data_IF_943691703396
#
_entry.id   IF_943691703396
#
_cell.length_a   1.000
_cell.length_b   1.000
_cell.length_c   1.000
_cell.angle_alpha   90.00
_cell.angle_beta   90.00
_cell.angle_gamma   90.00
#
_symmetry.space_group_name_H-M   'P 1'
#
loop_
_entity.id
_entity.type
_entity.pdbx_description
1 polymer ?
#
# COMPACT_ATOMS: atom_id res chain seq x y z
N UNK A 1 23.87 25.56 -3.87
CA UNK A 1 23.51 24.78 -3.92
C UNK A 1 22.83 23.94 -4.53
N UNK A 2 22.93 23.09 -5.68
CA UNK A 2 20.82 22.60 -6.34
C UNK A 2 21.19 21.45 -6.29
N UNK A 3 19.97 20.99 -5.15
CA UNK A 3 19.25 19.73 -4.83
C UNK A 3 19.06 19.27 -6.32
N UNK A 4 19.68 18.01 -6.67
CA UNK A 4 19.33 17.25 -8.13
C UNK A 4 18.93 15.91 -7.52
N UNK A 5 17.54 15.48 -7.03
CA UNK A 5 17.47 14.31 -6.63
C UNK A 5 17.52 13.03 -8.08
N UNK A 6 18.43 13.31 -9.17
CA UNK A 6 18.65 12.54 -10.41
C UNK A 6 19.94 12.08 -10.71
N UNK A 7 20.30 10.86 -10.39
CA UNK A 7 21.03 10.19 -11.19
C UNK A 7 21.34 10.29 -12.92
N UNK A 8 22.71 10.78 -12.98
CA UNK A 8 23.62 10.84 -14.22
C UNK A 8 23.48 9.72 -15.34
N UNK A 9 22.35 8.67 -15.18
CA UNK A 9 22.14 7.70 -16.66
C UNK A 9 20.63 7.62 -16.67
N UNK A 10 20.74 8.37 -18.06
CA UNK A 10 19.43 8.36 -18.70
C UNK A 10 18.43 7.34 -18.65
N UNK A 11 18.90 5.84 -18.70
CA UNK A 11 18.00 4.60 -18.64
C UNK A 11 17.76 3.86 -17.60
N UNK A 12 18.21 4.75 -16.32
CA UNK A 12 17.86 4.59 -15.41
C UNK A 12 17.02 5.48 -14.84
N UNK A 13 16.48 7.01 -15.24
CA UNK A 13 16.01 7.47 -15.15
C UNK A 13 14.21 7.14 -15.54
N UNK A 14 14.54 6.72 -16.94
CA UNK A 14 13.08 6.21 -17.68
C UNK A 14 12.84 5.10 -16.73
N UNK A 15 13.54 4.10 -16.64
CA UNK A 15 13.08 3.14 -15.64
C UNK A 15 12.77 3.38 -14.23
N UNK A 16 12.81 4.55 -14.14
CA UNK A 16 12.26 4.97 -12.43
C UNK A 16 11.03 5.69 -12.52
N UNK A 17 10.54 6.60 -13.81
CA UNK A 17 9.85 7.24 -13.86
C UNK A 17 8.80 6.13 -14.30
N UNK A 18 8.85 5.19 -15.39
CA UNK A 18 8.04 3.96 -15.63
C UNK A 18 7.82 2.61 -14.67
N UNK A 19 8.50 2.78 -13.70
CA UNK A 19 8.17 1.96 -12.41
C UNK A 19 7.77 2.78 -11.57
N UNK A 20 7.50 3.96 -11.36
CA UNK A 20 6.68 4.57 -10.64
C UNK A 20 4.96 4.77 -11.11
N UNK A 21 5.44 5.41 -12.43
CA UNK A 21 3.96 5.52 -13.10
C UNK A 21 3.14 3.72 -12.98
N UNK A 22 3.94 3.03 -13.37
CA UNK A 22 3.51 1.08 -13.38
C UNK A 22 2.62 1.29 -11.72
N UNK A 23 3.38 1.36 -10.62
CA UNK A 23 3.36 1.07 -9.15
C UNK A 23 1.89 2.30 -8.72
N UNK A 24 1.92 3.11 -9.57
CA UNK A 24 0.88 4.01 -9.29
C UNK A 24 -0.38 3.55 -10.22
N UNK A 25 -0.39 3.30 -11.67
CA UNK A 25 -1.52 2.38 -12.12
C UNK A 25 -1.82 0.94 -11.58
N UNK A 26 -0.88 0.51 -11.40
CA UNK A 26 -1.67 -0.87 -10.41
C UNK A 26 -2.13 -0.42 -9.32
N UNK A 27 -1.36 0.38 -8.45
CA UNK A 27 -2.34 0.76 -7.00
C UNK A 27 -3.88 1.08 -7.19
N UNK A 28 -3.71 2.10 -8.14
CA UNK A 28 -4.98 2.66 -8.74
C UNK A 28 -6.22 1.92 -9.32
N UNK A 29 -5.58 0.53 -10.01
CA UNK A 29 -6.51 -0.18 -10.90
C UNK A 29 -7.15 -1.13 -9.31
N UNK A 30 -6.09 -1.69 -8.10
CA UNK A 30 -6.68 -2.35 -7.33
C UNK A 30 -7.31 -1.70 -6.47
N UNK A 31 -7.48 -0.25 -5.97
CA UNK A 31 -8.50 0.49 -5.47
C UNK A 31 -9.73 0.51 -5.73
N UNK A 32 -9.65 0.83 -7.22
CA UNK A 32 -10.71 0.89 -7.86
C UNK A 32 -11.37 -1.16 -7.73
N UNK A 33 -11.00 -1.68 -7.88
CA UNK A 33 -11.82 -2.95 -7.53
C UNK A 33 -11.96 -3.39 -6.01
N UNK A 34 -11.37 -2.51 -5.04
CA UNK A 34 -11.85 -3.14 -3.76
C UNK A 34 -12.81 -2.32 -3.52
N UNK A 35 -13.02 -0.88 -4.57
CA UNK A 35 -14.10 0.23 -4.34
C UNK A 35 -15.24 -0.32 -4.68
N UNK A 36 -15.24 -1.12 -6.24
CA UNK A 36 -16.18 -2.10 -6.81
C UNK A 36 -17.25 -2.84 -5.88
N UNK A 37 -16.25 -3.86 -5.53
CA UNK A 37 -16.66 -4.61 -4.37
C UNK A 37 -17.55 -4.19 -3.35
N UNK A 38 -16.47 -2.95 -2.28
CA UNK A 38 -17.57 -2.36 -1.58
C UNK A 38 -19.23 -2.15 -2.13
N UNK A 39 -19.16 -1.24 -2.85
CA UNK A 39 -20.29 -1.23 -3.71
C UNK A 39 -21.14 -2.26 -4.40
N UNK A 40 -20.67 -3.19 -4.68
CA UNK A 40 -21.16 -4.21 -4.90
C UNK A 40 -22.17 -5.00 -3.66
N UNK A 41 -21.12 -4.88 -2.46
CA UNK A 41 -22.14 -5.38 -0.93
C UNK A 41 -22.91 -4.19 -0.63
N UNK A 42 -22.79 -2.81 -0.79
CA UNK A 42 -23.76 -2.04 -0.32
C UNK A 42 -24.68 -2.07 -1.04
N UNK A 43 -24.78 -2.16 -2.23
CA UNK A 43 -26.06 -2.88 -3.24
C UNK A 43 -26.93 -3.97 -2.68
N UNK A 44 -26.38 -4.95 -2.12
CA UNK A 44 -26.80 -5.89 -1.51
C UNK A 44 -27.49 -5.54 0.00
N UNK A 45 -27.17 -4.70 0.50
CA UNK A 45 -27.61 -4.50 1.78
C UNK A 45 -28.56 -3.15 2.03
N UNK A 46 -28.23 -2.60 0.78
CA UNK A 46 -29.69 -1.56 0.59
C UNK A 46 -30.96 -2.77 -0.05
N UNK A 47 -30.78 -3.61 -0.85
CA UNK A 47 -31.93 -4.69 -0.27
C UNK A 47 -32.40 -5.32 0.61
N UNK A 48 -31.51 -5.40 1.50
CA UNK A 48 -31.46 -6.11 3.00
C UNK A 48 -32.69 -4.58 3.88
N UNK A 49 -32.10 -3.63 3.49
CA UNK A 49 -33.31 -2.54 4.46
C UNK A 49 -34.66 -2.48 3.76
N UNK A 50 -34.79 -2.29 2.45
CA UNK A 50 -36.03 -2.13 1.41
C UNK A 50 -36.69 -3.35 2.04
N UNK A 51 -36.05 -4.87 2.58
CA UNK A 51 -36.88 -5.76 3.04
C UNK A 51 -37.21 -5.65 4.18
N UNK A 52 -36.27 -5.01 5.17
CA UNK A 52 -36.99 -4.69 6.62
C UNK A 52 -37.93 -3.95 6.78
N UNK A 53 -37.57 -2.74 6.16
CA UNK A 53 -38.69 -1.85 6.20
C UNK A 53 -40.64 -2.18 5.70
N UNK A 54 -40.18 -3.12 4.29
CA UNK A 54 -41.67 -3.49 4.36
C UNK A 54 -41.96 -4.67 4.65
N UNK A 55 -41.07 -5.46 5.64
CA UNK A 55 -41.38 -6.35 6.85
C UNK A 55 -41.95 -5.63 8.23
N UNK A 56 -41.32 -4.39 8.73
CA UNK A 56 -41.62 -4.01 9.37
C UNK A 56 -43.02 -3.60 9.32
N UNK A 57 -43.41 -2.30 8.39
CA UNK A 57 -45.12 -2.26 8.27
C UNK A 57 -45.85 -2.98 7.92
N UNK A 58 -45.58 -4.06 7.03
CA UNK A 58 -46.36 -5.50 7.48
C UNK A 58 -46.64 -6.20 8.50
N UNK A 59 -45.76 -5.88 9.58
CA UNK A 59 -46.20 -6.40 11.19
C UNK A 59 -46.73 -5.70 11.65
N UNK A 60 -46.41 -3.94 11.59
CA UNK A 60 -47.64 -2.95 12.10
C UNK A 60 -48.94 -2.82 12.28
N UNK A 61 -49.59 -3.45 10.78
CA UNK A 61 -50.37 -3.09 10.00
C UNK A 61 -51.50 -4.52 10.61
N UNK A 62 -50.64 -6.05 10.33
CA UNK A 62 -51.12 -7.13 11.00
C UNK A 62 -51.64 -7.36 12.45
N UNK A 63 -50.58 -5.96 13.08
CA UNK A 63 -50.62 -6.02 14.68
C UNK A 63 -51.96 -5.48 14.82
N UNK A 64 -52.24 -3.86 14.27
CA UNK A 64 -53.34 -2.93 14.33
C UNK A 64 -54.60 -3.96 13.84
N UNK A 65 -54.38 -4.76 12.82
CA UNK A 65 -55.36 -5.60 12.52
C UNK A 65 -55.92 -6.55 13.60
N UNK A 66 -55.01 -7.43 13.87
CA UNK A 66 -55.13 -8.40 14.99
C UNK A 66 -56.00 -7.98 16.42
N UNK A 67 -55.78 -6.82 16.73
CA UNK A 67 -55.80 -5.65 17.86
C UNK A 67 -57.78 -5.52 17.70
N UNK A 68 -57.49 -5.03 16.28
CA UNK A 68 -59.13 -4.88 15.94
C UNK A 68 -60.09 -5.65 15.95
N UNK A 69 -59.66 -6.90 15.34
CA UNK A 69 -60.22 -7.85 15.12
C UNK A 69 -60.56 -8.93 16.57
N UNK A 70 -59.48 -8.88 17.74
CA UNK A 70 -60.07 -9.45 18.81
C UNK A 70 -61.01 -8.87 19.83
N UNK A 71 -61.34 -7.54 19.27
CA UNK A 71 -62.64 -6.44 19.97
C UNK A 71 -64.28 -6.76 19.37
N UNK A 72 -64.19 -8.49 18.42
CA UNK A 72 -64.95 -8.55 18.15
C UNK A 72 -65.85 -9.95 18.64
N UNK A 73 -67.03 -9.97 18.96
CA UNK A 73 -67.33 -10.57 20.31
C UNK A 73 -67.78 -12.18 19.74
N UNK A 74 -67.66 -13.10 20.49
CA UNK A 74 -67.78 -14.48 20.03
C UNK A 74 -66.64 -15.06 19.35
N UNK A 75 -66.37 -14.52 18.32
CA UNK A 75 -65.15 -14.78 17.48
C UNK A 75 -63.86 -14.08 17.57
N UNK A 76 -63.63 -12.70 17.81
CA UNK A 76 -62.35 -11.76 17.81
C UNK A 76 -61.12 -13.11 18.20
N UNK A 77 -60.95 -13.80 18.84
CA UNK A 77 -59.85 -14.55 19.40
C UNK A 77 -59.47 -15.32 18.28
N UNK A 78 -60.29 -15.79 17.25
CA UNK A 78 -60.16 -16.81 16.11
C UNK A 78 -59.79 -16.10 15.10
N UNK A 79 -60.00 -15.00 14.88
CA UNK A 79 -59.44 -14.03 13.99
C UNK A 79 -58.47 -13.57 14.48
N UNK A 80 -57.92 -12.57 15.29
CA UNK A 80 -56.71 -11.94 16.11
C UNK A 80 -55.65 -12.59 16.41
N UNK A 81 -55.54 -13.93 16.84
CA UNK A 81 -54.56 -14.51 16.93
C UNK A 81 -53.83 -14.84 15.26
N UNK A 82 -54.26 -15.07 14.64
CA UNK A 82 -53.82 -15.56 13.30
C UNK A 82 -52.62 -14.26 12.79
N UNK A 83 -53.49 -13.00 12.63
CA UNK A 83 -53.01 -11.93 12.30
C UNK A 83 -51.71 -11.70 13.57
N UNK A 84 -51.99 -11.87 14.25
CA UNK A 84 -50.75 -11.50 15.91
C UNK A 84 -49.42 -11.92 15.16
N UNK A 85 -49.59 -13.32 15.01
CA UNK A 85 -48.72 -14.95 14.62
C UNK A 85 -47.92 -14.35 13.05
N UNK A 86 -48.78 -13.33 12.39
CA UNK A 86 -48.45 -13.29 10.77
C UNK A 86 -47.41 -12.16 11.14
N UNK A 87 -47.68 -10.87 12.32
CA UNK A 87 -47.07 -9.68 12.52
C UNK A 87 -46.05 -10.40 13.21
N UNK A 88 -45.71 -11.53 14.03
CA UNK A 88 -44.86 -11.56 14.88
C UNK A 88 -43.84 -12.07 13.63
N UNK A 89 -44.15 -13.19 12.52
CA UNK A 89 -43.35 -13.99 11.88
C UNK A 89 -42.74 -12.69 10.77
N UNK A 90 -43.58 -11.52 10.60
CA UNK A 90 -42.98 -10.62 9.42
C UNK A 90 -42.14 -9.43 10.61
N UNK A 91 -42.34 -9.41 11.53
CA UNK A 91 -41.13 -8.88 13.29
C UNK A 91 -39.75 -9.67 13.00
N UNK A 92 -39.99 -11.30 12.65
CA UNK A 92 -38.76 -11.75 12.97
C UNK A 92 -37.94 -11.80 11.74
N UNK A 93 -38.57 -11.45 10.32
CA UNK A 93 -37.90 -10.92 9.16
C UNK A 93 -37.42 -9.83 9.20
N UNK A 94 -37.64 -8.58 9.40
CA UNK A 94 -37.24 -7.69 9.38
C UNK A 94 -36.08 -7.58 10.40
N UNK A 95 -36.14 -8.21 11.76
CA UNK A 95 -34.89 -8.05 12.63
C UNK A 95 -33.49 -9.04 11.94
N UNK A 96 -34.26 -10.13 11.04
CA UNK A 96 -32.80 -10.42 10.09
C UNK A 96 -32.19 -9.81 9.19
N UNK A 97 -33.47 -9.04 8.52
CA UNK A 97 -32.94 -7.86 7.40
C UNK A 97 -31.65 -6.55 7.83
N UNK A 98 -32.30 -6.65 9.10
CA UNK A 98 -31.42 -4.95 9.91
C UNK A 98 -30.31 -6.09 10.35
N UNK A 99 -29.92 -7.56 10.82
CA UNK A 99 -28.61 -7.89 11.25
C UNK A 99 -27.83 -7.77 9.69
N UNK A 100 -28.30 -8.66 9.02
CA UNK A 100 -28.01 -8.58 7.38
C UNK A 100 -27.19 -7.19 7.01
N UNK A 101 -28.07 -5.97 7.08
CA UNK A 101 -27.21 -4.95 6.26
C UNK A 101 -26.29 -4.10 8.01
N UNK A 102 -26.31 -4.52 9.30
CA UNK A 102 -25.06 -4.07 9.75
C UNK A 102 -23.99 -5.13 9.14
N UNK A 103 -24.61 -6.47 9.23
CA UNK A 103 -23.17 -7.65 8.63
C UNK A 103 -22.63 -7.42 7.44
N UNK A 104 -22.95 -6.81 6.72
CA UNK A 104 -23.06 -6.63 5.22
C UNK A 104 -22.44 -5.35 5.21
N UNK A 105 -22.31 -4.16 6.25
CA UNK A 105 -21.61 -3.03 5.83
C UNK A 105 -20.13 -3.14 6.25
N UNK A 106 -20.17 -3.67 7.29
CA UNK A 106 -19.05 -4.10 8.08
C UNK A 106 -18.36 -5.01 7.51
N UNK A 107 -18.66 -6.24 6.37
CA UNK A 107 -17.69 -7.39 5.67
C UNK A 107 -17.40 -6.50 4.59
N UNK A 108 -18.27 -5.45 3.77
CA UNK A 108 -17.96 -4.58 2.77
C UNK A 108 -16.85 -3.64 2.78
N UNK A 109 -16.25 -3.06 4.20
CA UNK A 109 -14.85 -2.93 4.34
C UNK A 109 -13.70 -3.73 4.68
N UNK A 110 -14.20 -4.57 4.99
CA UNK A 110 -13.24 -5.57 5.23
C UNK A 110 -12.88 -6.38 4.12
N UNK A 111 -14.01 -7.19 2.84
CA UNK A 111 -13.81 -7.67 2.14
C UNK A 111 -12.81 -6.58 0.52
N UNK A 112 -12.87 -5.34 0.84
CA UNK A 112 -12.39 -4.31 0.20
C UNK A 112 -11.07 -4.44 0.66
N UNK A 113 -10.68 -4.45 2.02
CA UNK A 113 -9.12 -4.23 1.84
C UNK A 113 -8.66 -5.35 2.04
N UNK A 114 -9.00 -6.40 1.71
CA UNK A 114 -8.57 -7.96 1.93
C UNK A 114 -8.79 -8.31 0.40
N UNK A 115 -8.80 -7.76 -0.79
CA UNK A 115 -9.02 -7.74 -1.91
C UNK A 115 -8.06 -6.66 -2.68
N UNK A 116 -7.89 -5.81 -2.04
CA UNK A 116 -6.81 -4.57 -2.71
C UNK A 116 -5.09 -4.95 -2.24
N UNK A 117 -5.30 -4.86 -0.44
CA UNK A 117 -3.87 -5.06 0.28
C UNK A 117 -3.19 -6.43 -0.47
N UNK A 118 -3.42 -7.04 -0.56
CA UNK A 118 -2.36 -8.03 -0.77
C UNK A 118 -1.84 -7.73 -2.22
N UNK A 119 -2.48 -7.63 -3.45
CA UNK A 119 -1.68 -7.44 -4.81
C UNK A 119 -1.08 -6.10 -5.13
N UNK A 120 -1.49 -4.87 -4.08
CA UNK A 120 -0.39 -3.52 -4.06
C UNK A 120 0.45 -3.92 -2.83
N UNK A 121 0.44 -4.63 -1.82
CA UNK A 121 1.71 -5.07 -0.99
C UNK A 121 2.51 -6.15 -1.73
N UNK A 122 1.92 -6.98 -2.33
CA UNK A 122 3.21 -7.85 -3.25
C UNK A 122 3.59 -6.99 -4.45
N UNK A 123 3.52 -5.97 -4.36
CA UNK A 123 4.08 -5.30 -5.93
C UNK A 123 4.66 -4.18 -5.53
N UNK A 124 3.76 -3.62 -4.53
CA UNK A 124 4.53 -1.94 -3.62
C UNK A 124 5.36 -2.57 -2.78
N UNK A 125 5.83 -3.36 -2.24
CA UNK A 125 6.63 -3.72 -0.95
C UNK A 125 8.12 -4.51 -1.44
N UNK A 126 8.24 -5.02 -2.19
CA UNK A 126 9.55 -5.15 -3.11
C UNK A 126 10.12 -3.79 -4.33
N UNK A 127 9.60 -2.98 -4.27
CA UNK A 127 9.44 -1.74 -4.79
C UNK A 127 10.14 -0.66 -4.23
N UNK A 128 8.98 -0.13 -2.68
CA UNK A 128 9.71 0.16 -1.72
C UNK A 128 10.87 -0.11 -1.34
N UNK A 129 11.23 -1.42 -0.81
CA UNK A 129 12.39 -2.07 -0.04
C UNK A 129 13.48 -1.61 -1.28
N UNK A 130 13.65 -1.78 -2.64
CA UNK A 130 14.49 -1.53 -3.66
C UNK A 130 14.63 0.04 -3.23
N UNK A 131 13.74 0.97 -3.44
CA UNK A 131 14.06 1.86 -3.34
C UNK A 131 14.46 3.08 -2.04
N UNK A 132 13.95 2.49 -0.97
CA UNK A 132 14.62 3.02 0.29
C UNK A 132 16.38 1.98 0.59
N UNK A 133 16.58 1.55 -0.21
CA UNK A 133 17.89 0.68 -0.04
C UNK A 133 18.61 1.17 -1.18
N UNK A 134 18.01 1.67 -2.28
CA UNK A 134 18.83 2.89 -2.69
C UNK A 134 19.28 3.70 -2.37
N UNK A 135 18.28 4.52 -1.43
CA UNK A 135 18.15 5.95 -1.18
C UNK A 135 19.19 5.76 0.35
N UNK A 136 19.23 4.80 0.79
CA UNK A 136 20.14 4.89 2.11
C UNK A 136 21.47 4.68 1.82
N UNK A 137 22.29 3.97 0.44
CA UNK A 137 23.32 3.17 0.16
C UNK A 137 24.02 5.29 -0.58
N UNK A 138 22.91 5.71 -1.49
CA UNK A 138 23.46 7.43 -1.76
C UNK A 138 23.30 8.47 -0.34
N UNK A 139 22.84 8.04 1.15
CA UNK A 139 23.10 9.23 1.98
C UNK A 139 24.06 8.86 2.11
N UNK A 140 24.05 7.69 2.47
CA UNK A 140 25.87 7.41 3.37
C UNK A 140 26.86 8.13 2.93
N UNK A 141 26.93 7.39 0.93
CA UNK A 141 27.85 7.91 0.55
C UNK A 141 27.95 9.37 -0.03
N UNK A 142 26.93 10.34 0.48
CA UNK A 142 26.94 11.62 0.11
C UNK A 142 27.22 12.51 1.03
N UNK A 143 27.13 11.76 2.46
CA UNK A 143 27.56 12.48 4.16
C UNK A 143 28.82 12.00 4.34
N UNK A 144 29.50 10.72 3.76
CA UNK A 144 31.11 10.46 3.90
C UNK A 144 31.93 11.82 2.44
N UNK A 145 30.93 12.07 1.68
CA UNK A 145 31.64 12.48 0.80
C UNK A 145 32.00 14.14 1.54
N UNK A 146 31.03 14.34 2.09
CA UNK A 146 30.91 15.96 2.77
C UNK A 146 31.84 16.40 3.89
N UNK A 147 32.32 14.94 4.11
CA UNK A 147 33.51 15.01 5.37
C UNK A 147 34.66 15.58 5.17
N UNK A 148 35.48 15.96 5.72
CA UNK A 148 37.67 16.48 5.34
C UNK A 148 38.16 15.42 4.89
N UNK A 149 38.02 14.09 5.28
CA UNK A 149 38.59 13.11 5.00
C UNK A 149 37.74 12.05 4.13
N UNK A 150 36.62 12.74 3.49
CA UNK A 150 35.66 12.26 2.90
C UNK A 150 36.64 11.10 1.19
N UNK A 151 37.39 11.66 0.56
CA UNK A 151 38.09 10.84 -0.37
C UNK A 151 38.78 9.52 0.26
N UNK A 152 39.14 10.09 1.24
CA UNK A 152 40.44 8.72 2.05
C UNK A 152 38.86 7.60 2.66
N UNK A 153 37.89 8.32 3.20
CA UNK A 153 37.17 7.17 3.80
C UNK A 153 36.21 6.43 2.27
N UNK A 154 36.11 7.00 1.52
CA UNK A 154 35.41 6.17 0.72
C UNK A 154 36.44 5.14 -0.59
N UNK A 155 37.30 5.63 -0.38
CA UNK A 155 38.64 4.81 -0.80
C UNK A 155 38.70 3.43 0.00
N UNK A 156 38.63 3.75 1.14
CA UNK A 156 38.73 3.03 2.28
C UNK A 156 37.21 1.78 2.34
N UNK A 157 36.05 2.24 1.98
CA UNK A 157 34.70 1.68 1.45
C UNK A 157 35.09 1.26 -0.20
N UNK A 158 35.51 1.74 -0.60
CA UNK A 158 35.69 1.15 -1.96
C UNK A 158 37.06 -0.35 -2.04
N UNK A 159 37.57 -0.24 -0.87
CA UNK A 159 38.42 -1.72 -1.23
C UNK A 159 37.79 -2.60 -0.10
N UNK A 160 36.94 -1.95 0.93
CA UNK A 160 36.23 -3.22 1.58
C UNK A 160 34.54 -4.01 1.27
N UNK A 161 34.29 -2.71 0.34
CA UNK A 161 32.85 -3.34 -0.21
C UNK A 161 32.77 -3.55 -1.83
N UNK A 162 33.99 -3.21 -2.44
CA UNK A 162 33.79 -3.25 -4.10
C UNK A 162 34.34 -4.99 -4.81
N UNK A 163 34.15 -5.53 -5.31
CA UNK A 163 34.51 -6.54 -6.29
C UNK A 163 36.34 -6.30 -6.56
N UNK A 164 36.70 -6.97 -5.88
CA UNK A 164 38.21 -7.00 -6.75
C UNK A 164 37.92 -6.75 -8.47
N UNK A 165 37.72 -7.56 -8.99
CA UNK A 165 37.41 -6.90 -10.81
C UNK A 165 37.29 -5.71 -10.87
N UNK A 166 36.31 -4.96 -10.22
CA UNK A 166 36.79 -3.09 -10.27
C UNK A 166 37.59 -2.70 -9.90
N UNK A 167 38.67 -3.11 -8.64
CA UNK A 167 39.63 -2.33 -8.09
C UNK A 167 40.79 -2.38 -8.95
N UNK A 168 41.07 -3.63 -9.43
CA UNK A 168 42.29 -3.94 -10.28
C UNK A 168 41.83 -3.45 -11.71
N UNK A 169 40.88 -2.48 -12.38
CA UNK A 169 40.50 -1.80 -13.35
C UNK A 169 41.55 -0.48 -13.16
N UNK A 170 41.83 0.20 -11.53
CA UNK A 170 42.24 1.33 -11.47
C UNK A 170 43.46 1.06 -10.55
N UNK A 171 44.10 0.35 -10.04
CA UNK A 171 45.87 -0.38 -9.82
C UNK A 171 45.44 -1.56 -9.71
N UNK A 172 46.77 -2.35 -10.57
CA UNK A 172 47.31 -3.65 -10.21
C UNK A 172 47.71 -4.04 -9.33
N UNK A 173 47.44 -3.22 -7.63
CA UNK A 173 47.61 -3.43 -6.36
C UNK A 173 46.82 -2.19 -5.21
N UNK A 174 46.12 -2.44 -4.85
CA UNK A 174 45.33 -1.55 -4.51
C UNK A 174 45.92 -1.31 -2.97
N UNK A 175 46.73 -2.31 -2.40
CA UNK A 175 46.54 -2.70 -0.87
C UNK A 175 48.07 -1.70 -0.63
N UNK A 176 48.94 -1.72 -1.27
CA UNK A 176 50.40 -1.14 -1.87
C UNK A 176 50.11 0.46 -2.34
N UNK A 177 49.24 0.90 -3.11
CA UNK A 177 48.53 1.80 -3.67
C UNK A 177 48.21 2.72 -2.24
N UNK A 178 47.84 2.26 -1.64
CA UNK A 178 47.07 2.58 -0.16
C UNK A 178 48.02 2.89 1.01
N UNK A 179 48.78 1.63 0.53
CA UNK A 179 49.93 2.33 1.95
C UNK A 179 51.10 3.10 1.40
N UNK A 180 51.40 3.12 0.29
CA UNK A 180 52.12 4.28 -0.32
C UNK A 180 50.83 5.72 -0.51
N UNK A 181 49.89 6.07 0.55
CA UNK A 181 48.90 7.12 0.14
C UNK A 181 49.05 7.58 -0.98
N UNK A 182 49.20 7.01 -2.28
CA UNK A 182 49.39 7.55 -3.69
C UNK A 182 47.56 8.53 -4.04
N UNK A 183 48.21 9.64 -3.77
CA UNK A 183 46.73 10.31 -4.31
C UNK A 183 46.19 10.29 -5.08
N UNK A 184 46.51 9.48 -6.64
CA UNK A 184 45.95 9.39 -7.21
C UNK A 184 45.24 8.10 -7.64
N UNK A 185 45.45 7.10 -7.19
CA UNK A 185 45.18 5.84 -6.43
C UNK A 185 43.78 6.06 -6.00
N UNK A 186 43.56 6.60 -4.67
CA UNK A 186 42.71 7.17 -3.55
C UNK A 186 41.64 7.71 -4.13
N UNK A 187 41.91 8.91 -4.78
CA UNK A 187 40.53 9.26 -6.03
C UNK A 187 40.39 8.54 -6.87
N UNK A 188 41.16 7.26 -7.60
CA UNK A 188 40.69 6.48 -8.67
C UNK A 188 39.46 5.49 -7.62
N UNK A 189 39.99 4.71 -6.69
CA UNK A 189 39.30 4.36 -5.87
C UNK A 189 38.05 4.49 -5.07
N UNK A 190 37.56 6.02 -4.79
CA UNK A 190 37.03 6.81 -4.47
C UNK A 190 35.61 7.06 -5.47
N UNK A 191 36.04 7.24 -6.64
CA UNK A 191 35.65 7.19 -7.66
C UNK A 191 34.53 6.48 -8.46
N UNK A 192 35.12 4.97 -8.01
CA UNK A 192 33.75 3.91 -8.29
C UNK A 192 32.93 3.73 -6.85
N UNK A 193 33.83 4.09 -5.82
CA UNK A 193 32.28 4.25 -4.60
C UNK A 193 31.49 5.37 -5.10
N UNK A 194 31.88 6.56 -5.53
CA UNK A 194 30.64 7.67 -6.19
C UNK A 194 30.09 7.20 -7.38
N UNK A 195 30.69 6.47 -8.39
CA UNK A 195 30.20 5.72 -9.79
C UNK A 195 28.59 4.59 -9.12
N UNK A 196 29.29 4.17 -8.76
CA UNK A 196 28.49 2.94 -7.60
C UNK A 196 27.44 3.61 -7.13
N UNK A 197 27.55 4.26 -6.43
CA UNK A 197 26.57 5.37 -5.80
C UNK A 197 25.50 6.25 -6.88
N UNK A 198 26.16 6.22 -7.92
CA UNK A 198 25.41 7.12 -9.19
C UNK A 198 25.74 8.83 -8.83
N UNK A 199 26.69 9.29 -7.84
CA UNK A 199 27.31 10.26 -8.38
C UNK A 199 28.33 10.49 -8.90
N UNK A 200 28.26 12.03 -9.36
CA UNK A 200 29.62 12.22 -10.08
C UNK A 200 30.71 12.61 -9.16
N UNK A 201 32.10 12.64 -9.86
CA UNK A 201 33.10 12.95 -8.92
C UNK A 201 33.04 14.90 -8.80
N UNK A 202 33.25 14.90 -7.24
CA UNK A 202 33.35 16.34 -6.82
C UNK A 202 34.29 17.34 -7.90
N UNK A 203 34.16 18.40 -8.44
CA UNK A 203 34.83 19.24 -8.99
C UNK A 203 36.26 19.47 -8.59
N UNK A 204 36.09 19.69 -7.02
CA UNK A 204 37.26 19.80 -5.96
C UNK A 204 38.70 19.12 -6.19
N UNK A 205 38.24 17.45 -6.91
CA UNK A 205 39.37 16.33 -6.76
C UNK A 205 39.83 16.45 -8.01
N UNK A 206 39.54 17.20 -9.11
CA UNK A 206 39.76 16.88 -10.64
C UNK A 206 41.02 18.18 -10.65
N UNK A 207 42.04 18.90 -9.76
CA UNK A 207 42.71 19.60 -9.71
C UNK A 207 44.27 18.33 -9.01
#
# INVERSE_FOLDING_TARGET
>A
MRFLPYSTRPGRLLAQLFSDIAVATWTTIWVFVGLAVHAAVATIAEVGRQVKNGADGISDNLNSAGDSAHRIPLVGDKVGAPLRAASEAAADLAGAGHNLDTTASWLAVVLAIAVAAPPILAFAGPWIFLRIRFFRRKLIAVQLAATPAGEQLLALRALANRPLKKLAVITADPVSAWRAQDATAMRGLAAVELKAAGIGVPKQWRT
#
